data_IF_291483172802
#
_entry.id   IF_291483172802
#
_cell.length_a   1.000
_cell.length_b   1.000
_cell.length_c   1.000
_cell.angle_alpha   90.00
_cell.angle_beta   90.00
_cell.angle_gamma   90.00
#
_symmetry.space_group_name_H-M   'P 1'
#
loop_
_entity.id
_entity.type
_entity.pdbx_description
1 polymer ?
#
# COMPACT_ATOMS: atom_id res chain seq x y z
N UNK A 1 8.29 31.01 10.05
CA UNK A 1 7.95 29.90 9.33
C UNK A 1 8.93 29.21 9.67
N UNK A 2 8.27 27.70 10.29
CA UNK A 2 9.42 26.89 10.74
C UNK A 2 9.57 26.08 9.35
N UNK A 3 10.63 25.95 8.47
CA UNK A 3 11.34 25.11 7.84
C UNK A 3 11.16 23.45 8.59
N UNK A 4 10.53 22.70 7.38
CA UNK A 4 10.92 21.31 8.24
C UNK A 4 12.11 20.69 7.91
N UNK A 5 12.04 19.76 8.69
CA UNK A 5 13.79 19.06 8.47
C UNK A 5 13.40 17.96 7.54
N UNK A 6 14.75 17.82 7.20
CA UNK A 6 15.08 16.79 5.54
C UNK A 6 14.22 15.29 6.25
N UNK A 7 14.28 14.56 7.11
CA UNK A 7 13.38 13.55 7.56
C UNK A 7 11.77 14.11 8.05
N UNK A 8 11.47 14.86 7.95
CA UNK A 8 9.68 15.15 8.00
C UNK A 8 9.55 15.26 6.69
N UNK A 9 9.99 16.08 5.37
CA UNK A 9 9.70 15.61 4.21
C UNK A 9 9.62 14.02 3.71
N UNK A 10 10.56 13.13 4.12
CA UNK A 10 10.45 12.04 3.74
C UNK A 10 9.56 11.35 4.24
N UNK A 11 9.13 11.68 5.34
CA UNK A 11 7.50 11.00 5.50
C UNK A 11 6.62 11.09 5.29
N UNK A 12 6.48 13.15 4.88
CA UNK A 12 5.60 13.27 4.15
C UNK A 12 5.46 12.49 2.83
N UNK A 13 6.50 12.28 1.91
CA UNK A 13 6.83 11.35 0.71
C UNK A 13 6.01 10.20 1.06
N UNK A 14 6.53 9.44 1.68
CA UNK A 14 6.32 8.45 2.13
C UNK A 14 5.00 8.06 2.16
N UNK A 15 4.39 8.63 2.99
CA UNK A 15 2.43 9.05 3.10
C UNK A 15 1.85 8.90 2.29
N UNK A 16 2.44 10.00 1.33
CA UNK A 16 1.90 10.82 0.43
C UNK A 16 1.81 9.45 -0.89
N UNK A 17 2.73 8.89 -0.93
CA UNK A 17 2.97 7.61 -1.51
C UNK A 17 2.08 6.18 -1.59
N UNK A 18 2.12 6.07 0.23
CA UNK A 18 0.93 5.09 0.10
C UNK A 18 -0.57 5.50 0.06
N UNK A 19 -0.62 6.91 0.30
CA UNK A 19 -2.31 7.65 0.29
C UNK A 19 -2.18 7.12 -1.64
N UNK A 20 -1.67 7.68 -2.35
CA UNK A 20 -1.75 7.36 -3.88
C UNK A 20 -2.17 6.41 -4.06
N UNK A 21 -1.14 5.37 -3.73
CA UNK A 21 -1.63 3.59 -3.94
C UNK A 21 -2.53 3.45 -3.25
N UNK A 22 -3.39 3.84 -2.40
CA UNK A 22 -4.50 3.88 -1.22
C UNK A 22 -5.68 4.15 -2.10
N UNK A 23 -5.94 5.07 -2.90
CA UNK A 23 -6.62 5.99 -3.65
C UNK A 23 -6.64 5.68 -4.99
N UNK A 24 -5.68 5.41 -5.45
CA UNK A 24 -5.27 5.70 -7.01
C UNK A 24 -5.26 3.87 -7.67
N UNK A 25 -4.93 3.15 -6.65
CA UNK A 25 -4.48 1.69 -6.64
C UNK A 25 -5.10 0.64 -7.78
N UNK A 26 -6.58 1.30 -8.26
CA UNK A 26 -7.72 0.45 -8.81
C UNK A 26 -7.24 0.96 -9.96
N UNK A 27 -7.28 2.12 -10.66
CA UNK A 27 -6.62 2.70 -12.11
C UNK A 27 -5.06 2.29 -12.25
N UNK A 28 -4.53 1.47 -11.59
CA UNK A 28 -3.27 1.46 -11.68
C UNK A 28 -3.46 -0.14 -12.88
N UNK A 29 -3.00 -0.62 -13.76
CA UNK A 29 -3.04 -1.45 -14.95
C UNK A 29 -2.41 -2.77 -13.74
N UNK A 30 -3.45 -3.18 -12.76
CA UNK A 30 -2.28 -4.93 -12.43
C UNK A 30 -3.55 -5.41 -12.51
N UNK A 31 -3.28 -6.91 -12.45
CA UNK A 31 -4.20 -7.86 -12.23
C UNK A 31 -4.61 -8.09 -10.49
N UNK A 32 -6.32 -8.02 -10.42
CA UNK A 32 -6.67 -8.26 -9.18
C UNK A 32 -5.51 -8.83 -8.54
N UNK A 33 -5.73 -8.59 -7.38
CA UNK A 33 -4.90 -9.32 -5.93
C UNK A 33 -5.09 -10.80 -5.91
N UNK A 34 -6.19 -11.11 -5.81
CA UNK A 34 -6.52 -12.59 -5.70
C UNK A 34 -6.32 -13.38 -7.29
N UNK A 35 -5.81 -12.41 -8.29
CA UNK A 35 -5.12 -13.26 -9.06
C UNK A 35 -4.40 -13.99 -9.11
N UNK A 36 -4.27 -15.57 -9.76
CA UNK A 36 -3.47 -16.52 -9.78
C UNK A 36 -2.27 -16.68 -10.66
N UNK A 37 -0.70 -16.43 -11.07
CA UNK A 37 -0.48 -16.77 -12.01
C UNK A 37 -0.01 -18.40 -12.05
N UNK A 38 -0.27 -19.09 -12.63
CA UNK A 38 0.50 -20.64 -12.26
C UNK A 38 1.35 -20.87 -12.76
N UNK A 39 1.56 -20.39 -13.96
CA UNK A 39 3.17 -20.89 -15.06
C UNK A 39 4.21 -19.48 -14.34
N UNK A 40 3.63 -18.55 -13.31
CA UNK A 40 4.59 -17.75 -12.65
C UNK A 40 5.30 -17.87 -11.19
N UNK A 41 5.19 -19.29 -10.60
CA UNK A 41 5.45 -19.77 -8.96
C UNK A 41 7.10 -19.35 -8.93
N UNK A 42 6.66 -18.08 -7.24
CA UNK A 42 8.15 -17.70 -6.77
C UNK A 42 9.23 -17.22 -7.99
N UNK A 43 8.29 -16.30 -8.68
CA UNK A 43 9.37 -15.80 -9.61
C UNK A 43 9.84 -14.29 -8.62
N UNK A 44 11.44 -14.59 -9.07
CA UNK A 44 12.13 -12.82 -8.54
C UNK A 44 12.19 -11.89 -8.62
N UNK A 45 12.39 -10.78 -7.92
CA UNK A 45 12.39 -9.32 -8.25
C UNK A 45 12.49 -9.33 -9.72
N UNK A 46 11.93 -8.04 -10.44
CA UNK A 46 11.98 -7.51 -11.77
C UNK A 46 11.67 -8.51 -12.67
N UNK A 47 10.95 -9.49 -12.49
CA UNK A 47 10.35 -10.81 -13.27
C UNK A 47 9.16 -10.39 -14.38
N UNK A 48 9.25 -10.66 -15.71
CA UNK A 48 8.65 -10.38 -16.87
C UNK A 48 6.83 -10.47 -16.02
N UNK A 49 6.16 -8.86 -16.26
CA UNK A 49 5.43 -8.78 -15.71
C UNK A 49 4.89 -8.68 -14.18
N UNK A 50 5.73 -8.42 -13.44
CA UNK A 50 6.25 -8.99 -12.17
C UNK A 50 7.44 -7.76 -11.47
N UNK A 51 6.75 -6.82 -11.27
CA UNK A 51 7.96 -5.93 -10.67
C UNK A 51 8.54 -6.69 -9.27
N UNK A 52 7.97 -6.62 -8.33
CA UNK A 52 8.09 -7.67 -6.84
C UNK A 52 8.45 -8.88 -6.87
N UNK A 53 7.87 -9.58 -7.86
CA UNK A 53 7.62 -11.15 -8.24
C UNK A 53 6.77 -11.62 -7.43
N UNK A 54 6.46 -12.70 -7.78
CA UNK A 54 5.27 -13.79 -6.87
C UNK A 54 5.40 -14.75 -5.72
N UNK A 55 4.46 -14.66 -5.23
CA UNK A 55 4.22 -15.42 -4.21
C UNK A 55 4.55 -17.17 -4.33
N UNK A 56 4.90 -17.94 -3.38
CA UNK A 56 4.68 -19.33 -3.60
C UNK A 56 3.22 -19.89 -4.32
N UNK A 57 2.50 -19.37 -3.94
CA UNK A 57 1.11 -19.89 -4.25
C UNK A 57 0.90 -18.79 -6.15
N UNK A 58 1.42 -18.15 -6.70
CA UNK A 58 1.80 -17.65 -7.93
C UNK A 58 0.98 -15.92 -7.62
N UNK A 59 0.86 -15.54 -6.87
CA UNK A 59 0.06 -14.21 -6.29
C UNK A 59 0.99 -13.03 -6.59
N UNK A 60 0.86 -12.01 -7.25
CA UNK A 60 1.62 -10.69 -7.55
C UNK A 60 2.20 -9.95 -6.37
N UNK A 61 3.05 -9.52 -6.07
CA UNK A 61 3.41 -9.03 -4.68
C UNK A 61 3.40 -7.72 -5.03
N UNK A 62 3.59 -6.72 -6.02
CA UNK A 62 2.99 -5.52 -5.80
C UNK A 62 1.36 -5.41 -6.17
N UNK A 63 0.55 -6.18 -6.41
CA UNK A 63 -0.84 -6.10 -6.41
C UNK A 63 -1.35 -6.27 -4.97
N UNK A 64 -0.43 -7.20 -4.17
CA UNK A 64 -1.00 -7.62 -3.45
C UNK A 64 -0.56 -6.32 -2.52
N UNK A 65 0.26 -5.94 -2.43
CA UNK A 65 0.83 -4.90 -1.30
C UNK A 65 0.03 -3.61 -1.49
N UNK A 66 -0.35 -3.25 -2.84
CA UNK A 66 -1.11 -2.15 -3.27
C UNK A 66 -2.43 -2.09 -2.11
N UNK A 67 -3.07 -3.41 -2.71
CA UNK A 67 -4.55 -3.70 -1.85
C UNK A 67 -4.24 -3.80 -0.57
N UNK A 68 -3.41 -4.19 0.08
CA UNK A 68 -3.14 -4.33 1.59
C UNK A 68 -2.65 -2.95 2.00
N UNK A 69 -2.08 -1.76 1.11
CA UNK A 69 -2.39 -0.42 1.51
C UNK A 69 -3.45 0.90 1.32
N UNK A 70 -4.51 -0.66 0.78
CA UNK A 70 -5.76 0.46 0.92
C UNK A 70 -6.34 -0.07 2.08
N UNK A 71 -6.15 -1.07 2.99
CA UNK A 71 -6.99 -1.56 3.94
C UNK A 71 -5.83 -1.14 5.07
N UNK A 72 -4.93 -0.72 5.01
CA UNK A 72 -4.19 -0.31 5.87
C UNK A 72 -4.56 0.80 6.17
N UNK A 73 -4.48 1.86 5.22
CA UNK A 73 -5.18 3.31 5.35
C UNK A 73 -6.50 3.47 6.01
N UNK A 74 -7.23 2.63 5.91
CA UNK A 74 -9.11 2.64 5.91
C UNK A 74 -8.56 2.42 7.78
N UNK A 75 -7.98 1.07 8.12
CA UNK A 75 -7.79 1.13 9.96
C UNK A 75 -7.19 2.25 10.31
N UNK A 76 -6.54 2.98 9.90
CA UNK A 76 -5.40 4.36 10.18
C UNK A 76 -6.31 5.50 10.59
N UNK A 77 -7.29 5.60 9.95
CA UNK A 77 -8.06 6.65 9.69
C UNK A 77 -9.58 5.93 10.87
N UNK A 78 -10.36 4.81 11.04
CA UNK A 78 -10.55 4.63 11.73
C UNK A 78 -10.47 4.52 13.29
N UNK A 79 -9.39 4.11 13.08
CA UNK A 79 -8.24 3.80 14.49
C UNK A 79 -8.25 5.37 14.90
N UNK A 80 -7.32 5.80 14.45
CA UNK A 80 -7.60 7.16 14.93
C UNK A 80 -8.89 8.68 15.32
N UNK A 81 -9.32 8.38 14.71
CA UNK A 81 -10.96 8.84 14.42
C UNK A 81 -11.75 8.27 15.40
N UNK A 82 -11.90 7.42 15.86
CA UNK A 82 -12.62 6.97 16.88
C UNK A 82 -11.65 7.36 17.97
N UNK A 83 -10.37 6.81 18.17
CA UNK A 83 -9.47 7.32 19.24
C UNK A 83 -9.59 8.70 19.70
N UNK A 84 -9.38 9.80 18.99
CA UNK A 84 -9.23 10.88 18.93
C UNK A 84 -10.87 11.26 19.32
N UNK A 85 -12.00 10.86 18.91
CA UNK A 85 -13.18 10.83 19.03
C UNK A 85 -13.54 10.79 20.70
N UNK A 86 -13.17 9.94 20.88
CA UNK A 86 -13.42 9.28 22.30
C UNK A 86 -12.87 10.01 23.61
N UNK A 87 -11.08 10.55 22.76
CA UNK A 87 -10.94 10.79 23.76
C UNK A 87 -10.93 12.43 23.82
N UNK A 88 -11.65 13.30 22.83
CA UNK A 88 -12.22 14.43 22.92
C UNK A 88 -13.40 14.78 23.49
N UNK A 89 -14.18 13.77 24.21
CA UNK A 89 -15.45 13.72 25.07
C UNK A 89 -15.25 13.40 26.46
N UNK A 90 -13.94 13.12 26.85
CA UNK A 90 -13.48 12.55 28.32
C UNK A 90 -12.46 13.91 28.54
#
# INVERSE_FOLDING_TARGET
MRKFTKPTWFAIGWLGLMLFFSLFGWLLPFKPWNFVFEDDLEVGLFSSGHLLGTDSNGYDLLSSAVAGTRMSIFIAIAAVGLGGFIGSLF
#
